data_IF_224880284463
#
_entry.id   IF_224880284463
#
_cell.length_a   1.000
_cell.length_b   1.000
_cell.length_c   1.000
_cell.angle_alpha   90.00
_cell.angle_beta   90.00
_cell.angle_gamma   90.00
#
_symmetry.space_group_name_H-M   'P 1'
#
loop_
_entity.id
_entity.type
_entity.pdbx_description
1 polymer ?
#
# COMPACT_ATOMS: atom_id res chain seq x y z
N UNK A 1 1.63 16.50 -1.65
CA UNK A 1 1.89 15.76 -0.88
C UNK A 1 1.27 14.59 -0.79
N UNK A 2 1.67 13.23 -1.07
CA UNK A 2 1.18 11.73 -1.45
C UNK A 2 -0.39 11.37 -0.80
N UNK A 3 -0.25 12.03 0.03
CA UNK A 3 -1.52 11.97 0.93
C UNK A 3 -2.92 12.70 -0.08
N UNK A 4 -2.44 13.64 -0.84
CA UNK A 4 -3.46 15.00 -1.13
C UNK A 4 -3.83 13.90 -2.49
N UNK A 5 -3.22 13.45 -3.27
CA UNK A 5 -3.12 12.67 -3.95
C UNK A 5 -4.07 11.53 -4.22
N UNK A 6 -3.73 10.29 -3.21
CA UNK A 6 -4.10 8.92 -2.86
C UNK A 6 -5.43 9.61 -2.19
N UNK A 7 -6.23 11.15 -1.27
CA UNK A 7 -7.57 11.36 -0.93
C UNK A 7 -8.27 12.16 -2.11
N UNK A 8 -7.67 12.35 -3.00
CA UNK A 8 -8.41 12.75 -4.56
C UNK A 8 -9.22 11.76 -5.17
N UNK A 9 -7.99 10.66 -5.62
CA UNK A 9 -8.33 9.51 -6.44
C UNK A 9 -9.55 8.93 -5.45
N UNK A 10 -9.28 8.55 -3.96
CA UNK A 10 -10.32 7.78 -3.14
C UNK A 10 -11.76 8.48 -3.53
N UNK A 11 -11.63 10.16 -3.76
CA UNK A 11 -13.21 10.52 -3.92
C UNK A 11 -13.40 10.70 -5.44
N UNK A 12 -12.68 10.74 -6.68
CA UNK A 12 -12.88 10.03 -7.66
C UNK A 12 -13.48 8.57 -7.79
N UNK A 13 -12.52 8.10 -7.15
CA UNK A 13 -12.78 6.62 -7.61
C UNK A 13 -13.56 5.58 -6.48
N UNK A 14 -14.16 6.12 -5.13
CA UNK A 14 -14.24 5.45 -4.04
C UNK A 14 -14.49 4.07 -3.66
N UNK A 15 -14.82 3.24 -4.60
CA UNK A 15 -14.54 1.63 -4.54
C UNK A 15 -13.56 0.94 -5.23
N UNK A 16 -12.70 2.02 -5.61
CA UNK A 16 -11.48 1.66 -6.50
C UNK A 16 -9.86 1.20 -5.42
N UNK A 17 -9.42 0.83 -5.59
CA UNK A 17 -8.34 0.05 -4.72
C UNK A 17 -7.01 0.63 -5.05
N UNK A 18 -5.70 1.72 -4.56
CA UNK A 18 -4.77 2.19 -4.59
C UNK A 18 -3.87 1.15 -3.88
N UNK A 19 -3.27 0.99 -5.13
CA UNK A 19 -1.79 0.12 -5.15
C UNK A 19 -0.64 1.68 -4.93
N UNK A 20 0.04 1.10 -3.82
CA UNK A 20 1.29 2.39 -3.45
C UNK A 20 2.56 0.98 -4.73
N UNK A 21 2.68 1.42 -5.69
CA UNK A 21 3.96 0.75 -6.64
C UNK A 21 5.74 0.69 -6.02
N UNK A 22 6.22 0.01 -6.77
CA UNK A 22 8.36 -0.02 -6.29
C UNK A 22 8.43 1.68 -6.66
N UNK A 23 8.34 1.95 -7.47
CA UNK A 23 8.64 3.14 -7.93
C UNK A 23 8.98 4.41 -6.89
N UNK A 24 9.19 4.28 -5.82
CA UNK A 24 9.39 5.41 -5.23
C UNK A 24 10.90 5.78 -4.41
N UNK A 25 11.43 6.40 -3.54
CA UNK A 25 12.45 6.88 -3.17
C UNK A 25 12.82 5.99 -1.88
N UNK A 26 14.15 5.43 -2.31
CA UNK A 26 14.76 4.27 -1.15
C UNK A 26 14.89 4.73 -0.23
N UNK A 27 15.48 6.00 -0.02
CA UNK A 27 16.09 6.75 1.00
C UNK A 27 15.32 5.86 2.19
N UNK A 28 16.08 5.23 3.80
CA UNK A 28 14.99 4.79 4.75
C UNK A 28 14.10 5.11 5.06
N UNK A 29 14.16 6.86 5.60
CA UNK A 29 13.68 8.16 5.94
C UNK A 29 12.26 8.47 5.63
N UNK A 30 13.07 8.84 4.24
CA UNK A 30 11.86 9.18 3.08
C UNK A 30 10.41 8.11 3.01
N UNK A 31 10.99 7.37 3.04
CA UNK A 31 10.13 5.88 2.09
C UNK A 31 9.02 5.41 2.82
N UNK A 32 9.43 5.23 4.46
CA UNK A 32 8.81 4.55 5.74
C UNK A 32 7.20 5.98 5.53
N UNK A 33 7.22 7.15 5.15
CA UNK A 33 6.63 8.43 5.77
C UNK A 33 6.10 8.43 4.44
N UNK A 34 6.44 8.46 3.34
CA UNK A 34 5.21 7.75 2.20
C UNK A 34 4.42 6.94 2.30
N UNK A 35 5.22 5.85 2.55
CA UNK A 35 4.21 4.57 2.60
C UNK A 35 3.09 4.59 4.00
N UNK A 36 3.55 5.22 4.72
CA UNK A 36 2.44 5.72 5.89
C UNK A 36 1.82 6.80 5.94
N UNK A 37 2.06 7.42 5.10
CA UNK A 37 0.90 9.06 4.67
C UNK A 37 -0.18 8.15 3.47
N UNK A 38 0.99 7.27 2.94
CA UNK A 38 0.22 6.65 1.83
C UNK A 38 -1.36 5.87 2.47
N UNK A 39 -0.89 4.96 3.25
CA UNK A 39 -1.99 4.05 4.16
C UNK A 39 -2.84 4.95 4.85
N UNK A 40 -2.24 5.93 5.58
CA UNK A 40 -3.64 6.78 6.19
C UNK A 40 -4.76 7.30 5.08
N UNK A 41 -4.24 7.60 4.24
CA UNK A 41 -4.34 8.18 3.18
C UNK A 41 -5.64 7.61 2.34
N UNK A 42 -5.81 6.25 2.18
CA UNK A 42 -7.11 4.87 2.01
C UNK A 42 -5.85 4.44 0.79
N UNK A 43 -4.38 4.29 0.84
CA UNK A 43 -4.28 3.14 0.16
C UNK A 43 -3.89 2.00 0.89
N UNK A 44 -4.61 1.11 0.03
CA UNK A 44 -5.03 -0.50 0.58
C UNK A 44 -3.63 -1.84 -0.05
N UNK A 45 -3.04 -1.32 -0.76
CA UNK A 45 -2.06 -2.21 -1.21
C UNK A 45 -0.48 -1.63 -1.05
N UNK A 46 0.16 -2.13 -1.07
CA UNK A 46 1.76 -1.88 -1.29
C UNK A 46 2.76 -2.57 -1.72
N UNK A 47 3.36 -2.46 -2.68
CA UNK A 47 4.72 -3.28 -3.14
C UNK A 47 5.69 -2.85 -2.67
N UNK A 48 6.46 -4.12 -1.81
CA UNK A 48 7.88 -3.88 -1.38
C UNK A 48 7.50 -3.23 0.17
N UNK A 49 6.76 -2.90 0.92
CA UNK A 49 6.70 -2.16 2.51
C UNK A 49 7.90 -2.05 3.28
N UNK A 50 8.64 -1.03 3.34
CA UNK A 50 9.26 -1.33 4.59
C UNK A 50 8.97 -2.17 5.80
N UNK A 51 9.75 -2.68 6.73
CA UNK A 51 9.35 -2.74 7.48
C UNK A 51 8.79 -2.11 8.82
N UNK A 52 9.02 -0.88 8.87
CA UNK A 52 8.56 0.64 9.80
C UNK A 52 6.83 0.16 9.38
N UNK A 53 6.29 0.21 8.05
CA UNK A 53 5.25 0.06 7.59
C UNK A 53 4.66 -1.04 7.83
N UNK A 54 4.88 -1.84 7.62
CA UNK A 54 4.50 -3.09 8.50
C UNK A 54 3.43 -3.37 9.71
N UNK A 55 5.02 -3.00 10.60
CA UNK A 55 4.67 -2.53 12.00
C UNK A 55 3.79 -2.17 12.43
N UNK A 56 3.85 -0.96 11.84
CA UNK A 56 2.85 0.39 11.93
C UNK A 56 1.31 -0.09 11.70
N UNK A 57 1.23 -0.65 10.50
CA UNK A 57 -0.15 -1.30 10.08
C UNK A 57 -0.36 -2.49 11.30
N UNK A 58 0.21 -3.13 11.80
CA UNK A 58 0.20 -4.02 12.74
C UNK A 58 -0.93 -3.42 13.92
N UNK A 59 0.29 -2.67 14.10
CA UNK A 59 0.09 -0.99 15.41
C UNK A 59 -1.16 -0.56 15.32
N UNK A 60 -2.11 -0.21 14.28
CA UNK A 60 -3.18 0.06 14.24
C UNK A 60 -4.19 -0.62 13.74
N UNK A 61 -3.93 -2.08 13.77
CA UNK A 61 -4.92 -3.15 13.89
C UNK A 61 -5.49 -3.06 12.30
N UNK A 62 -4.27 -3.01 11.49
CA UNK A 62 -4.76 -3.71 9.88
C UNK A 62 -4.58 -5.12 9.97
N UNK A 63 -5.45 -5.97 9.00
CA UNK A 63 -5.16 -7.19 8.40
C UNK A 63 -3.97 -6.98 7.51
N UNK A 64 -2.85 -7.84 7.57
CA UNK A 64 -1.91 -8.11 6.17
C UNK A 64 -2.55 -9.50 5.60
N UNK A 65 -3.26 -9.39 3.91
CA UNK A 65 -2.81 -9.83 3.28
C UNK A 65 -1.39 -9.96 2.63
N UNK A 66 -0.83 -10.97 2.41
CA UNK A 66 0.58 -11.10 1.45
C UNK A 66 0.56 -11.79 0.34
N UNK A 67 1.04 -11.45 -0.70
CA UNK A 67 0.56 -11.38 -2.14
C UNK A 67 1.67 -11.57 -3.07
N UNK A 68 2.58 -12.91 -3.27
CA UNK A 68 4.10 -13.07 -3.71
C UNK A 68 4.16 -12.78 -5.42
N UNK A 69 3.19 -11.12 -5.50
CA UNK A 69 3.16 -10.84 -6.78
C UNK A 69 3.74 -9.18 -6.69
N UNK A 70 3.44 -8.30 -7.99
CA UNK A 70 3.43 -7.37 -8.06
C UNK A 70 2.39 -6.02 -7.76
N UNK A 71 2.55 -4.70 -7.78
CA UNK A 71 1.88 -3.98 -8.12
C UNK A 71 0.41 -4.09 -8.81
N UNK A 72 0.46 -4.27 -9.87
CA UNK A 72 -0.77 -4.36 -10.57
C UNK A 72 -1.43 -5.88 -10.89
N UNK A 73 -1.68 -6.75 -9.57
CA UNK A 73 -2.06 -8.29 -9.56
C UNK A 73 -3.35 -7.95 -9.94
N UNK A 74 -4.22 -8.18 -10.59
CA UNK A 74 -5.89 -8.39 -10.39
C UNK A 74 -6.73 -9.07 -9.27
N UNK A 75 -7.69 -8.22 -8.45
CA UNK A 75 -7.89 -9.19 -7.60
C UNK A 75 -8.45 -10.29 -7.99
N UNK A 76 -9.61 -10.67 -8.81
CA UNK A 76 -9.75 -12.02 -9.73
C UNK A 76 -8.30 -13.28 -9.15
N UNK A 77 -6.93 -12.70 -9.37
CA UNK A 77 -6.19 -13.39 -9.62
C UNK A 77 -5.17 -14.17 -8.44
N UNK A 78 -5.68 -12.98 -7.44
CA UNK A 78 -5.28 -13.14 -6.26
C UNK A 78 -4.85 -14.31 -5.24
N UNK A 79 -5.73 -15.26 -5.39
CA UNK A 79 -5.80 -16.65 -4.81
C UNK A 79 -4.84 -17.73 -4.81
N UNK A 80 -3.63 -17.45 -6.74
CA UNK A 80 -2.78 -18.05 -7.12
C UNK A 80 -1.04 -17.17 -6.65
N UNK A 81 -1.74 -15.87 -6.31
CA UNK A 81 -0.46 -15.79 -5.52
C UNK A 81 -0.31 -15.21 -4.48
N UNK A 82 -1.21 -16.09 -3.67
CA UNK A 82 -1.14 -16.01 -2.03
C UNK A 82 -0.02 -16.52 -1.25
N UNK A 83 0.67 -16.01 -0.13
CA UNK A 83 1.89 -16.87 0.35
C UNK A 83 1.32 -16.82 1.70
N UNK A 84 1.90 -17.91 2.37
CA UNK A 84 1.84 -17.73 3.50
C UNK A 84 3.07 -17.05 4.73
#
# INVERSE_FOLDING_TARGET
MIGNVIRNLKKMFPSQEISLGCMRPRNRFVRAEIEIEALKSGASRMELPSKKTINYAKEKGYEIKRLGACCALPEKYEYLAEVK
#
